data_IF_395377072645
#
_entry.id   IF_395377072645
#
_cell.length_a   1.000
_cell.length_b   1.000
_cell.length_c   1.000
_cell.angle_alpha   90.00
_cell.angle_beta   90.00
_cell.angle_gamma   90.00
#
_symmetry.space_group_name_H-M   'P 1'
#
loop_
_entity.id
_entity.type
_entity.pdbx_description
1 polymer ?
#
# COMPACT_ATOMS: atom_id res chain seq x y z
N UNK A 1 -17.17 14.21 0.21
CA UNK A 1 -17.65 12.94 -0.59
C UNK A 1 -16.72 12.88 -1.85
N UNK A 2 -16.44 13.77 -2.25
CA UNK A 2 -15.90 13.97 -3.98
C UNK A 2 -14.25 12.51 -3.79
N UNK A 3 -13.73 12.58 -2.93
CA UNK A 3 -12.41 11.81 -2.03
C UNK A 3 -12.61 10.48 -2.32
N UNK A 4 -13.79 10.13 -1.94
CA UNK A 4 -14.61 8.74 -1.72
C UNK A 4 -14.63 7.80 -2.97
N UNK A 5 -15.25 9.21 -4.11
CA UNK A 5 -15.68 8.54 -5.36
C UNK A 5 -14.38 8.47 -6.11
N UNK A 6 -13.52 9.32 -5.78
CA UNK A 6 -12.50 9.01 -6.45
C UNK A 6 -11.45 7.75 -6.16
N UNK A 7 -11.42 7.63 -4.49
CA UNK A 7 -10.96 6.52 -3.83
C UNK A 7 -11.78 5.23 -4.73
N UNK A 8 -13.08 5.29 -4.72
CA UNK A 8 -13.65 3.86 -5.67
C UNK A 8 -12.87 3.63 -6.82
N UNK A 9 -12.81 4.64 -7.78
CA UNK A 9 -12.37 4.50 -9.43
C UNK A 9 -10.82 4.28 -8.90
N UNK A 10 -9.87 4.63 -8.02
CA UNK A 10 -8.60 4.36 -8.02
C UNK A 10 -8.33 2.66 -7.50
N UNK A 11 -9.64 2.35 -6.66
CA UNK A 11 -9.56 1.21 -5.72
C UNK A 11 -9.74 0.01 -7.00
N UNK A 12 -10.73 0.17 -7.48
CA UNK A 12 -11.52 -0.34 -8.53
C UNK A 12 -10.36 -0.89 -9.76
N UNK A 13 -9.73 -0.46 -10.12
CA UNK A 13 -8.95 -0.22 -11.20
C UNK A 13 -8.34 -2.10 -11.15
N UNK A 14 -8.43 -2.56 -12.14
CA UNK A 14 -7.81 -4.06 -12.47
C UNK A 14 -8.39 -4.84 -11.50
N UNK A 15 -9.96 -4.41 -10.78
CA UNK A 15 -10.56 -5.60 -9.92
C UNK A 15 -12.23 -5.48 -10.28
N UNK A 16 -12.67 -5.21 -11.29
CA UNK A 16 -13.80 -5.15 -12.21
C UNK A 16 -14.52 -6.47 -11.79
N UNK A 17 -13.55 -7.72 -12.11
CA UNK A 17 -13.89 -8.83 -12.24
C UNK A 17 -14.40 -9.75 -10.87
N UNK A 18 -14.21 -8.91 -9.37
CA UNK A 18 -14.09 -9.54 -8.55
C UNK A 18 -15.53 -9.41 -8.03
N UNK A 19 -16.04 -10.45 -7.35
CA UNK A 19 -17.99 -10.62 -6.66
C UNK A 19 -18.21 -9.44 -5.61
N UNK A 20 -16.79 -9.50 -5.14
CA UNK A 20 -17.20 -8.68 -4.01
C UNK A 20 -17.09 -7.32 -4.33
N UNK A 21 -16.38 -6.73 -5.51
CA UNK A 21 -16.10 -5.47 -5.98
C UNK A 21 -17.44 -4.90 -6.61
N UNK A 22 -18.39 -6.05 -7.45
CA UNK A 22 -19.30 -5.97 -8.09
C UNK A 22 -20.04 -5.95 -7.06
N UNK A 23 -20.63 -6.30 -6.47
CA UNK A 23 -21.76 -6.18 -5.18
C UNK A 23 -21.30 -5.05 -4.33
N UNK A 24 -20.46 -4.19 -4.61
CA UNK A 24 -20.47 -2.89 -3.91
C UNK A 24 -21.18 -1.77 -4.71
N UNK A 25 -20.18 -2.01 -6.40
CA UNK A 25 -20.62 -1.64 -7.09
C UNK A 25 -21.81 -1.24 -7.48
N UNK A 26 -22.64 -1.93 -7.45
CA UNK A 26 -24.25 -2.85 -7.42
C UNK A 26 -24.83 -1.35 -6.95
N UNK A 27 -24.97 -1.04 -5.60
CA UNK A 27 -25.27 0.00 -4.81
C UNK A 27 -24.07 1.19 -3.83
N UNK A 28 -23.35 1.48 -5.36
CA UNK A 28 -22.32 2.41 -5.50
C UNK A 28 -22.85 3.82 -4.18
N UNK A 29 -23.56 4.54 -4.71
CA UNK A 29 -24.02 5.82 -4.63
C UNK A 29 -24.36 5.02 -3.41
N UNK A 30 -24.90 4.61 -2.36
CA UNK A 30 -26.07 3.86 -1.20
C UNK A 30 -24.93 4.11 -0.18
N UNK A 31 -23.39 3.06 -1.10
CA UNK A 31 -22.94 2.52 -0.41
C UNK A 31 -21.45 3.69 0.39
N UNK A 32 -21.07 4.44 -0.97
CA UNK A 32 -20.35 5.81 -0.72
C UNK A 32 -20.71 6.90 0.14
N UNK A 33 -22.23 7.47 0.24
CA UNK A 33 -22.98 8.28 0.92
C UNK A 33 -23.13 7.70 2.55
N UNK A 34 -23.26 6.55 2.38
CA UNK A 34 -23.17 5.71 3.60
C UNK A 34 -21.63 5.63 4.89
N UNK A 35 -21.11 5.15 4.14
CA UNK A 35 -19.68 5.46 4.36
C UNK A 35 -19.35 7.22 5.20
N UNK A 36 -19.75 7.82 3.84
CA UNK A 36 -19.50 9.45 4.03
C UNK A 36 -20.08 10.20 5.37
N UNK A 37 -21.18 9.23 5.76
CA UNK A 37 -22.05 10.28 6.73
C UNK A 37 -21.42 8.91 8.08
N UNK A 38 -20.84 7.87 8.32
CA UNK A 38 -19.93 7.89 9.25
C UNK A 38 -18.88 8.25 9.07
N UNK A 39 -18.40 8.42 8.47
CA UNK A 39 -16.87 9.48 8.79
C UNK A 39 -16.94 10.62 9.37
N UNK A 40 -17.67 11.27 8.79
CA UNK A 40 -18.23 12.78 9.23
C UNK A 40 -19.11 12.70 10.82
N UNK A 41 -19.15 12.21 11.33
CA UNK A 41 -19.77 11.87 12.66
C UNK A 41 -19.12 11.16 13.49
N UNK A 42 -18.26 10.22 12.46
CA UNK A 42 -17.01 9.71 13.54
C UNK A 42 -17.69 8.26 13.84
N UNK A 43 -18.63 7.82 13.67
CA UNK A 43 -19.56 6.76 13.97
C UNK A 43 -19.06 5.41 13.03
N UNK A 44 -17.54 5.42 12.24
CA UNK A 44 -17.14 4.32 11.48
C UNK A 44 -16.64 3.60 12.58
N UNK A 45 -16.87 2.01 12.11
CA UNK A 45 -16.03 1.17 12.78
C UNK A 45 -15.34 -0.01 11.49
N UNK A 46 -14.05 -0.33 11.58
CA UNK A 46 -13.33 -1.02 10.77
C UNK A 46 -14.07 -2.27 10.82
N UNK A 47 -14.51 -2.99 9.90
CA UNK A 47 -14.95 -4.27 10.16
C UNK A 47 -14.05 -5.64 10.13
N UNK A 48 -14.60 -6.56 10.52
CA UNK A 48 -13.59 -7.44 10.83
C UNK A 48 -12.44 -8.26 9.23
N UNK A 49 -11.43 -8.86 9.23
CA UNK A 49 -10.71 -9.09 8.49
C UNK A 49 -11.26 -10.34 7.84
N UNK A 50 -11.47 -10.77 6.67
CA UNK A 50 -11.58 -12.07 5.78
C UNK A 50 -9.65 -13.13 5.74
N UNK A 51 -9.34 -13.60 6.58
CA UNK A 51 -8.13 -14.45 6.33
C UNK A 51 -8.14 -15.73 5.49
N UNK A 52 -7.53 -15.68 4.86
CA UNK A 52 -6.67 -17.19 3.69
C UNK A 52 -4.94 -17.06 3.57
N UNK A 53 -4.85 -18.24 2.91
CA UNK A 53 -3.11 -18.75 2.69
C UNK A 53 -3.40 -18.40 1.34
N UNK A 54 -2.29 -18.24 0.62
CA UNK A 54 -1.84 -18.20 -0.70
C UNK A 54 -0.33 -18.74 -0.86
N UNK A 55 0.17 -18.93 -2.04
CA UNK A 55 1.27 -19.73 -1.95
C UNK A 55 1.73 -19.20 -3.02
N UNK A 56 2.54 -18.14 -3.43
CA UNK A 56 3.32 -17.19 -4.20
C UNK A 56 4.54 -16.62 -3.96
N UNK A 57 5.66 -16.88 -3.63
CA UNK A 57 6.25 -18.47 -3.66
C UNK A 57 6.37 -19.24 -2.57
N UNK A 58 5.97 -18.43 -1.28
CA UNK A 58 5.99 -18.62 -0.07
C UNK A 58 4.40 -18.77 0.26
N UNK A 59 4.49 -19.65 1.24
CA UNK A 59 2.93 -19.53 2.11
C UNK A 59 2.66 -18.36 2.71
N UNK A 60 1.37 -17.29 2.62
CA UNK A 60 1.23 -16.32 3.12
C UNK A 60 0.03 -15.93 3.85
N UNK A 61 -0.07 -16.17 5.07
CA UNK A 61 -1.41 -15.87 5.62
C UNK A 61 -1.91 -13.78 5.44
N UNK A 62 -2.99 -13.87 4.72
CA UNK A 62 -3.16 -12.92 4.24
C UNK A 62 -4.90 -12.47 5.03
N UNK A 63 -4.79 -11.54 5.21
CA UNK A 63 -6.08 -10.22 5.82
C UNK A 63 -6.92 -9.50 4.92
N UNK A 64 -7.83 -9.85 4.34
CA UNK A 64 -8.56 -9.15 3.30
C UNK A 64 -9.85 -8.29 3.83
N UNK A 65 -9.67 -7.03 3.56
CA UNK A 65 -10.76 -5.73 4.64
C UNK A 65 -11.60 -6.38 3.49
N UNK A 66 -12.89 -5.66 3.96
CA UNK A 66 -13.87 -5.79 2.66
C UNK A 66 -13.81 -4.67 1.62
N UNK A 67 -14.36 -4.59 0.79
CA UNK A 67 -14.21 -3.26 -0.37
C UNK A 67 -14.99 -2.26 0.58
N UNK A 68 -15.77 -1.86 1.42
CA UNK A 68 -15.93 -0.75 2.19
C UNK A 68 -15.26 0.23 2.60
N UNK A 69 -13.89 -0.76 3.26
CA UNK A 69 -12.70 -0.27 4.25
C UNK A 69 -11.55 -0.31 3.23
N UNK A 70 -11.49 -0.81 2.41
CA UNK A 70 -10.32 -0.70 1.05
C UNK A 70 -10.85 0.64 0.55
N UNK A 71 -12.27 1.18 0.29
CA UNK A 71 -12.21 2.34 0.10
C UNK A 71 -11.79 3.95 0.85
N UNK A 72 -12.42 3.39 2.32
CA UNK A 72 -11.89 4.04 3.26
C UNK A 72 -10.21 4.27 2.86
N UNK A 73 -9.45 3.31 3.36
CA UNK A 73 -8.08 3.06 3.18
C UNK A 73 -7.78 4.01 1.64
N UNK A 74 -8.08 3.76 1.02
CA UNK A 74 -7.65 4.40 -0.31
C UNK A 74 -8.54 6.05 -0.33
N UNK A 75 -8.80 6.16 0.39
CA UNK A 75 -9.18 7.96 0.81
C UNK A 75 -8.79 8.24 1.47
N UNK A 76 -7.74 7.84 2.26
CA UNK A 76 -7.33 8.42 3.35
C UNK A 76 -5.91 8.07 3.23
N UNK A 77 -5.38 7.31 2.11
CA UNK A 77 -4.35 7.20 1.04
C UNK A 77 -3.86 8.41 -0.14
N UNK A 78 -4.71 8.30 -0.38
CA UNK A 78 -4.81 10.00 -1.31
C UNK A 78 -4.20 11.26 -0.63
N UNK A 79 -4.83 11.54 0.39
CA UNK A 79 -4.63 12.49 1.38
C UNK A 79 -3.07 12.49 1.66
N UNK A 80 -2.97 11.37 1.99
CA UNK A 80 -1.32 11.52 3.31
C UNK A 80 -0.18 11.44 2.00
N UNK A 81 -0.28 10.74 1.11
CA UNK A 81 0.49 10.10 -0.35
C UNK A 81 1.55 11.48 -0.48
N UNK A 82 0.79 12.26 -0.58
CA UNK A 82 1.65 13.65 -1.01
C UNK A 82 2.60 14.62 0.13
N UNK A 83 1.55 14.02 1.39
CA UNK A 83 3.15 14.68 2.35
C UNK A 83 4.22 13.50 2.65
N UNK A 84 3.77 12.33 2.40
CA UNK A 84 4.70 11.51 3.01
C UNK A 84 5.55 11.29 1.86
N UNK A 85 5.46 11.47 0.56
CA UNK A 85 6.09 10.85 -0.65
C UNK A 85 7.39 12.06 -0.53
N UNK A 86 7.47 13.29 -0.45
CA UNK A 86 8.35 14.19 -0.23
C UNK A 86 9.36 13.72 1.02
N UNK A 87 8.86 13.43 1.77
CA UNK A 87 9.80 12.71 2.71
C UNK A 87 10.65 11.48 2.81
N UNK A 88 10.65 10.63 2.04
CA UNK A 88 11.28 9.58 1.53
C UNK A 88 13.00 9.87 0.64
N UNK A 89 14.05 8.93 1.07
CA UNK A 89 14.91 8.98 0.37
C UNK A 89 14.72 9.02 -0.87
N UNK A 90 15.63 9.30 -1.94
CA UNK A 90 15.43 9.35 -3.24
C UNK A 90 15.38 7.87 -3.78
N UNK A 91 16.47 6.35 -2.95
CA UNK A 91 16.83 4.88 -3.09
C UNK A 91 15.34 4.54 -2.40
N UNK A 92 14.15 4.79 -2.14
CA UNK A 92 13.28 4.01 -1.61
C UNK A 92 12.12 4.42 -2.77
N UNK A 93 12.19 2.60 -3.54
CA UNK A 93 11.21 2.39 -4.27
C UNK A 93 9.70 1.32 -4.69
N UNK A 94 9.38 0.83 -3.16
CA UNK A 94 8.60 0.11 -3.18
C UNK A 94 7.01 1.24 -3.15
N UNK A 95 6.03 0.98 -3.64
CA UNK A 95 5.06 1.34 -3.19
C UNK A 95 4.61 3.07 -3.75
N UNK A 96 5.57 3.53 -4.45
CA UNK A 96 5.63 4.64 -4.44
C UNK A 96 5.13 5.43 -6.40
N UNK A 97 4.49 6.13 -6.78
CA UNK A 97 3.87 6.36 -7.79
C UNK A 97 5.64 7.10 -8.35
N UNK A 98 5.86 6.60 -10.12
CA UNK A 98 6.76 6.63 -10.29
C UNK A 98 8.08 5.49 -10.48
N UNK A 99 7.51 5.20 -9.03
CA UNK A 99 8.96 4.29 -8.69
C UNK A 99 7.88 2.68 -8.92
N UNK A 100 9.20 1.87 -8.74
CA UNK A 100 9.56 0.08 -9.04
C UNK A 100 10.37 -0.47 -9.34
N UNK A 101 10.44 -1.79 -9.71
CA UNK A 101 11.34 -2.75 -9.25
C UNK A 101 12.34 -2.52 -10.49
N UNK A 102 12.30 -2.09 -11.48
CA UNK A 102 12.74 -2.08 -12.83
C UNK A 102 13.70 -0.89 -12.48
N UNK A 103 13.36 0.31 -11.64
CA UNK A 103 13.93 1.56 -11.35
C UNK A 103 15.36 1.22 -10.36
N UNK A 104 14.74 0.34 -9.50
CA UNK A 104 15.77 -0.42 -8.19
C UNK A 104 16.41 -1.21 -8.80
N UNK A 105 16.65 -1.62 -9.54
CA UNK A 105 17.24 -2.96 -10.72
C UNK A 105 18.57 -1.75 -11.42
N UNK A 106 17.76 -1.18 -11.78
CA UNK A 106 18.90 -0.13 -12.75
C UNK A 106 19.60 0.83 -11.77
N UNK A 107 19.17 1.46 -10.52
CA UNK A 107 19.90 1.97 -9.51
C UNK A 107 20.73 1.02 -8.79
N UNK A 108 20.78 0.05 -8.68
CA UNK A 108 21.64 -1.19 -8.04
C UNK A 108 23.12 -1.56 -9.05
N UNK A 109 22.25 -1.31 -10.30
CA UNK A 109 23.26 -2.09 -11.13
C UNK A 109 24.48 -0.87 -11.36
N UNK A 110 23.84 0.70 -11.55
CA UNK A 110 24.89 1.57 -11.62
C UNK A 110 25.64 1.29 -10.19
N UNK A 111 25.27 1.13 -9.23
CA UNK A 111 26.20 1.15 -8.13
C UNK A 111 27.33 0.33 -7.58
N UNK A 112 26.53 -1.23 -8.46
CA UNK A 112 27.79 -2.46 -8.49
C UNK A 112 28.96 -2.24 -9.47
N UNK A 113 28.02 -1.62 -11.37
CA UNK A 113 29.09 -1.27 -11.98
C UNK A 113 30.18 -0.17 -11.16
N UNK A 114 30.08 0.76 -10.65
CA UNK A 114 31.15 1.65 -10.34
C UNK A 114 31.77 0.90 -8.82
N UNK A 115 31.30 0.53 -8.20
CA UNK A 115 32.54 -0.50 -7.36
C UNK A 115 33.37 -1.38 -7.88
N UNK A 116 32.31 -2.56 -9.07
CA UNK A 116 33.24 -3.73 -9.55
C UNK A 116 34.31 -3.19 -10.97
N UNK A 117 34.08 -1.78 -10.68
CA UNK A 117 35.08 -1.06 -11.82
C UNK A 117 34.41 -1.60 -13.69
N UNK A 118 33.19 -1.63 -13.72
CA UNK A 118 32.50 -2.81 -14.86
C UNK A 118 32.49 -4.12 -14.75
N UNK A 119 32.32 -4.48 -13.64
CA UNK A 119 32.87 -6.27 -13.47
C UNK A 119 34.00 -6.74 -13.97
N UNK A 120 34.74 -6.22 -13.63
CA UNK A 120 36.78 -6.17 -13.68
C UNK A 120 37.30 -6.81 -11.94
N UNK A 121 36.42 -6.38 -10.92
CA UNK A 121 36.68 -6.81 -10.00
C UNK A 121 35.60 -6.63 -9.23
N UNK A 122 35.73 -7.98 -8.22
CA UNK A 122 35.11 -8.80 -7.28
C UNK A 122 33.86 -7.14 -5.80
N UNK A 123 32.90 -7.24 -5.98
CA UNK A 123 32.02 -6.38 -5.10
C UNK A 123 31.17 -7.48 -4.21
N UNK A 124 31.11 -6.27 -2.61
CA UNK A 124 30.47 -6.99 -2.01
C UNK A 124 29.33 -6.08 -1.76
N UNK A 125 27.87 -7.01 -1.38
CA UNK A 125 26.60 -6.81 -1.19
C UNK A 125 26.32 -6.68 0.34
N UNK A 126 25.71 -6.08 0.89
CA UNK A 126 25.22 -6.56 2.44
C UNK A 126 23.29 -6.37 1.86
N UNK A 127 23.14 -7.80 1.87
CA UNK A 127 21.71 -7.92 2.33
C UNK A 127 21.06 -8.02 3.29
N UNK A 128 19.76 -7.49 3.34
CA UNK A 128 19.02 -7.05 4.50
C UNK A 128 17.67 -7.45 4.22
N UNK A 129 17.30 -8.18 5.09
CA UNK A 129 15.20 -8.43 5.25
C UNK A 129 14.64 -8.03 6.30
N UNK A 130 13.48 -8.07 6.81
CA UNK A 130 12.80 -7.30 8.24
C UNK A 130 12.01 -8.83 7.66
N UNK A 131 12.03 -9.40 8.99
CA UNK A 131 11.01 -10.45 9.43
C UNK A 131 10.09 -9.93 9.91
N UNK A 132 8.59 -10.44 8.80
CA UNK A 132 7.08 -10.43 9.00
C UNK A 132 7.09 -8.84 9.24
N UNK A 133 7.41 -8.06 8.14
CA UNK A 133 7.39 -6.34 8.58
C UNK A 133 6.13 -6.03 8.89
N UNK A 134 5.15 -6.62 8.58
CA UNK A 134 4.02 -5.37 8.83
C UNK A 134 3.05 -6.26 10.50
N UNK A 135 3.57 -7.75 10.88
CA UNK A 135 3.44 -7.71 11.86
C UNK A 135 4.43 -7.87 12.95
N UNK A 136 5.17 -6.82 12.69
CA UNK A 136 6.49 -6.82 13.92
C UNK A 136 6.22 -5.05 13.58
N UNK A 137 5.58 -4.40 13.37
CA UNK A 137 5.45 -2.75 13.28
C UNK A 137 4.88 -2.57 15.12
N UNK A 138 5.71 -1.95 16.03
CA UNK A 138 5.05 -1.48 16.90
C UNK A 138 4.69 -0.07 16.56
N UNK A 139 2.55 -0.61 17.02
CA UNK A 139 1.92 0.91 16.84
C UNK A 139 2.21 2.24 17.42
N UNK A 140 2.79 1.77 19.05
CA UNK A 140 3.02 3.39 19.72
C UNK A 140 4.21 4.23 18.94
N UNK A 141 4.86 3.29 18.54
CA UNK A 141 6.65 3.87 17.67
C UNK A 141 6.08 4.60 16.79
N UNK A 142 5.25 3.93 15.78
CA UNK A 142 4.10 4.37 14.21
C UNK A 142 3.23 5.66 14.47
N UNK A 143 3.05 5.67 15.88
CA UNK A 143 1.76 6.81 15.63
C UNK A 143 2.78 7.86 16.42
N UNK A 144 3.67 8.29 17.02
CA UNK A 144 4.82 9.02 17.92
C UNK A 144 5.51 9.23 16.40
N UNK A 145 5.56 8.74 15.28
CA UNK A 145 6.72 8.84 14.30
C UNK A 145 5.38 9.74 13.26
N UNK A 146 4.37 9.54 13.01
CA UNK A 146 3.51 10.25 12.34
C UNK A 146 2.94 11.91 12.70
N UNK A 147 2.82 12.00 14.39
CA UNK A 147 2.40 13.15 15.14
C UNK A 147 3.92 14.20 14.84
N UNK A 148 4.51 14.01 14.89
CA UNK A 148 5.84 14.79 14.51
C UNK A 148 5.49 15.39 12.90
#
# INVERSE_FOLDING_TARGET
>A
MENLFLAWREFRRGKKNKQDVQQFEYNLEDNIFQLYQELRTKTYTHSNYKSFYIQDPKLRHIHKACVRDRVSHHAVFRILYPVFDLNFIFDSYSCRINKGAHRAVSRLQRFARKVSKNNTQNCYILKCDIRKFFDSIDHDILISLIER
#
